data_IF_333393226427
#
_entry.id   IF_333393226427
#
_cell.length_a   1.000
_cell.length_b   1.000
_cell.length_c   1.000
_cell.angle_alpha   90.00
_cell.angle_beta   90.00
_cell.angle_gamma   90.00
#
_symmetry.space_group_name_H-M   'P 1'
#
loop_
_entity.id
_entity.type
_entity.pdbx_description
1 polymer ?
#
# COMPACT_ATOMS: atom_id res chain seq x y z
N UNK A 1 2.30 4.22 19.60
CA UNK A 1 0.85 3.36 19.15
C UNK A 1 0.90 3.20 17.77
N UNK A 2 1.01 1.88 17.14
CA UNK A 2 1.19 2.36 14.96
C UNK A 2 -0.61 1.52 15.02
N UNK A 3 -0.95 2.98 13.99
CA UNK A 3 -1.99 2.82 13.20
C UNK A 3 -2.04 1.97 11.80
N UNK A 4 -3.03 1.70 11.15
CA UNK A 4 -3.10 1.03 10.44
C UNK A 4 -4.82 0.80 9.96
N UNK A 5 -4.65 1.45 8.61
CA UNK A 5 -6.20 1.18 8.27
C UNK A 5 -6.52 0.92 6.94
N UNK A 6 -7.38 -0.19 6.82
CA UNK A 6 -7.20 -1.01 5.54
C UNK A 6 -8.86 -0.75 4.54
N UNK A 7 -9.06 -0.25 3.44
CA UNK A 7 -9.68 0.16 2.69
C UNK A 7 -10.06 -1.10 2.19
N UNK A 8 -11.29 -1.79 2.18
CA UNK A 8 -11.60 -3.07 1.66
C UNK A 8 -12.96 -3.03 0.81
N UNK A 9 -13.60 -3.57 -0.05
CA UNK A 9 -15.12 -4.31 -0.71
C UNK A 9 -14.85 -4.46 -2.10
N UNK A 10 -15.68 -4.50 -2.79
CA UNK A 10 -15.99 -5.55 -4.37
C UNK A 10 -14.82 -4.51 -5.22
N UNK A 11 -14.79 -5.04 -6.17
CA UNK A 11 -14.36 -3.97 -7.67
C UNK A 11 -15.37 -3.05 -7.98
N UNK A 12 -15.10 -1.51 -8.13
CA UNK A 12 -15.70 -0.86 -8.65
C UNK A 12 -16.70 0.17 -7.31
N UNK A 13 -16.47 -0.99 -5.90
CA UNK A 13 -16.98 0.22 -5.01
C UNK A 13 -16.35 1.33 -4.66
N UNK A 14 -15.92 2.19 -5.38
CA UNK A 14 -15.29 3.52 -5.06
C UNK A 14 -13.40 3.51 -3.57
N UNK A 15 -13.22 2.57 -3.29
CA UNK A 15 -11.78 2.41 -2.41
C UNK A 15 -11.15 3.12 -3.00
N UNK A 16 -10.10 3.22 -4.01
CA UNK A 16 -8.98 3.80 -4.78
C UNK A 16 -9.30 5.50 -4.79
N UNK A 17 -10.92 5.82 -4.97
CA UNK A 17 -11.25 7.19 -4.96
C UNK A 17 -11.37 7.82 -3.59
N UNK A 18 -11.87 6.91 -2.62
CA UNK A 18 -11.80 7.09 -1.24
C UNK A 18 -10.38 7.00 -0.29
N UNK A 19 -9.54 6.23 -0.57
CA UNK A 19 -8.16 5.85 -0.19
C UNK A 19 -7.06 7.02 -0.36
N UNK A 20 -6.82 7.44 -1.05
CA UNK A 20 -6.21 8.72 -1.28
C UNK A 20 -6.71 9.95 -0.41
N UNK A 21 -7.80 10.34 -0.23
CA UNK A 21 -8.09 11.43 0.16
C UNK A 21 -8.31 10.95 1.87
N UNK A 22 -8.33 10.00 2.50
CA UNK A 22 -7.97 9.35 3.45
C UNK A 22 -7.16 9.06 4.32
N UNK A 23 -6.05 8.93 2.65
CA UNK A 23 -4.13 8.87 3.74
C UNK A 23 -3.59 10.14 3.92
N UNK A 24 -3.86 11.14 2.86
CA UNK A 24 -3.82 12.49 3.12
C UNK A 24 -4.61 13.00 4.79
N UNK A 25 -5.66 12.53 5.06
CA UNK A 25 -6.55 13.62 5.94
C UNK A 25 -5.93 12.93 7.22
N UNK A 26 -5.21 11.07 7.16
CA UNK A 26 -4.60 10.78 8.59
C UNK A 26 -3.25 10.79 8.23
N UNK A 27 -2.52 11.28 7.77
CA UNK A 27 -1.15 11.62 7.38
C UNK A 27 -0.20 10.19 7.19
N UNK A 28 -0.94 9.61 6.65
CA UNK A 28 -0.70 7.93 6.68
C UNK A 28 -0.23 7.74 5.00
N UNK A 29 1.14 7.28 4.77
CA UNK A 29 1.06 6.46 3.32
C UNK A 29 0.35 5.57 3.03
N UNK A 30 0.14 5.58 1.61
CA UNK A 30 -0.91 4.91 1.03
C UNK A 30 -0.42 3.75 0.30
N UNK A 31 -0.53 2.73 0.97
CA UNK A 31 -0.36 1.14 0.45
C UNK A 31 -1.27 0.57 -1.18
N UNK A 32 -1.22 0.34 -2.05
CA UNK A 32 -2.65 -0.01 -2.81
C UNK A 32 -1.87 -1.47 -3.48
N UNK A 33 -2.27 -2.90 -3.06
CA UNK A 33 -2.40 -4.25 -3.59
C UNK A 33 -2.46 -4.43 -4.97
N UNK A 34 -3.33 -3.78 -5.32
CA UNK A 34 -3.66 -3.71 -6.75
C UNK A 34 -2.21 -3.05 -7.32
N UNK A 35 -1.46 -2.12 -7.32
CA UNK A 35 -0.28 -1.41 -7.90
C UNK A 35 0.60 -2.37 -7.62
N UNK A 36 0.94 -2.51 -6.09
CA UNK A 36 1.88 -3.23 -6.26
C UNK A 36 2.04 -4.51 -6.98
N UNK A 37 0.86 -5.48 -6.67
CA UNK A 37 0.72 -6.65 -7.92
C UNK A 37 1.04 -6.04 -9.13
N UNK A 38 0.30 -5.50 -9.99
CA UNK A 38 0.51 -4.94 -11.58
C UNK A 38 1.82 -4.68 -11.56
N UNK A 39 2.52 -3.89 -10.76
CA UNK A 39 4.10 -3.73 -11.08
C UNK A 39 5.10 -4.72 -11.24
N UNK A 40 4.42 -5.78 -10.03
CA UNK A 40 5.07 -6.64 -9.84
C UNK A 40 5.09 -7.77 -11.27
N UNK A 41 3.71 -7.57 -11.65
CA UNK A 41 3.55 -8.49 -13.15
C UNK A 41 4.11 -7.14 -14.46
N UNK A 42 4.31 -6.93 -14.15
CA UNK A 42 4.97 -5.65 -15.08
C UNK A 42 6.41 -5.95 -15.54
N UNK A 43 7.70 -6.19 -14.30
CA UNK A 43 9.12 -6.78 -13.61
C UNK A 43 8.58 -7.83 -14.04
N UNK A 44 8.20 -8.95 -13.53
CA UNK A 44 8.40 -10.41 -13.59
C UNK A 44 7.95 -11.44 -14.81
N UNK A 45 6.69 -10.38 -15.83
CA UNK A 45 6.14 -10.78 -16.78
C UNK A 45 5.30 -11.85 -16.38
N UNK A 46 4.62 -12.70 -17.84
CA UNK A 46 3.79 -13.73 -17.55
C UNK A 46 4.35 -15.17 -17.46
N UNK A 47 3.67 -15.83 -16.59
CA UNK A 47 4.33 -17.65 -16.45
C UNK A 47 3.06 -18.21 -17.49
N UNK A 48 3.32 -19.35 -17.51
CA UNK A 48 2.58 -20.57 -18.23
C UNK A 48 1.91 -21.00 -17.41
N UNK A 49 1.36 -20.90 -16.02
CA UNK A 49 0.21 -21.02 -15.49
C UNK A 49 -0.20 -19.37 -14.89
N UNK A 50 -0.88 -18.88 -15.71
CA UNK A 50 -1.61 -16.98 -15.83
C UNK A 50 -2.58 -17.32 -14.31
N UNK A 51 -3.57 -17.81 -13.85
CA UNK A 51 -4.16 -17.84 -12.52
C UNK A 51 -3.08 -18.36 -11.82
N UNK A 52 -2.35 -19.22 -11.88
CA UNK A 52 -1.60 -19.90 -10.23
C UNK A 52 -0.76 -18.48 -10.09
N UNK A 53 -0.07 -17.73 -11.51
CA UNK A 53 1.05 -17.13 -11.21
C UNK A 53 0.24 -15.65 -10.96
N UNK A 54 -0.96 -15.55 -11.09
CA UNK A 54 -2.00 -14.19 -10.33
C UNK A 54 -2.05 -14.30 -8.95
N UNK A 55 -2.29 -15.29 -8.41
CA UNK A 55 -2.82 -15.71 -7.10
C UNK A 55 -1.26 -15.64 -6.44
N UNK A 56 -0.67 -16.27 -7.04
CA UNK A 56 0.95 -15.78 -6.28
C UNK A 56 1.23 -14.34 -6.02
N UNK A 57 1.45 -13.67 -6.93
CA UNK A 57 1.52 -12.14 -7.37
C UNK A 57 0.31 -11.62 -6.27
N UNK A 58 -0.62 -11.78 -6.05
CA UNK A 58 -1.71 -11.23 -4.72
C UNK A 58 -0.90 -11.68 -3.45
N UNK A 59 -0.86 -12.65 -3.54
CA UNK A 59 -0.44 -13.25 -2.34
C UNK A 59 1.51 -12.77 -2.01
N UNK A 60 2.19 -12.70 -2.51
CA UNK A 60 2.91 -11.68 -2.55
C UNK A 60 3.30 -10.08 -2.30
N UNK A 61 1.99 -9.77 -3.02
CA UNK A 61 1.89 -8.33 -2.73
C UNK A 61 1.40 -7.94 -1.23
N UNK A 62 0.48 -8.89 -0.76
CA UNK A 62 0.24 -8.78 0.51
C UNK A 62 1.41 -8.95 1.57
N UNK A 63 1.66 -9.98 1.34
CA UNK A 63 2.69 -10.45 2.58
C UNK A 63 3.74 -9.10 2.38
N UNK A 64 4.15 -8.01 1.04
CA UNK A 64 4.93 -7.13 1.18
C UNK A 64 4.30 -6.10 2.14
N UNK A 65 2.79 -5.57 1.77
CA UNK A 65 2.56 -4.64 2.73
C UNK A 65 2.37 -5.28 4.40
N UNK A 66 1.96 -6.33 4.40
CA UNK A 66 2.22 -6.64 6.00
C UNK A 66 3.92 -6.66 6.81
N UNK A 67 4.73 -6.53 5.41
CA UNK A 67 6.25 -6.93 6.16
C UNK A 67 6.71 -5.22 6.10
N UNK A 68 5.89 -4.21 5.36
CA UNK A 68 5.87 -2.82 5.74
C UNK A 68 5.28 -1.75 6.53
N UNK A 69 3.98 -2.47 6.67
CA UNK A 69 3.35 -2.27 7.75
C UNK A 69 4.52 -2.38 9.00
N UNK A 70 4.46 -3.57 9.43
CA UNK A 70 5.53 -4.47 10.83
C UNK A 70 6.66 -3.67 11.31
N UNK A 71 7.27 -3.00 9.96
CA UNK A 71 8.42 -1.98 10.39
C UNK A 71 8.22 -0.70 9.77
N UNK A 72 7.22 0.48 9.76
CA UNK A 72 7.90 1.57 9.27
C UNK A 72 9.11 1.91 10.13
N UNK A 73 9.62 2.49 8.78
CA UNK A 73 10.46 4.00 9.33
C UNK A 73 11.06 4.08 8.22
N UNK A 74 10.56 5.61 7.54
CA UNK A 74 10.93 6.43 6.56
C UNK A 74 10.28 7.81 6.61
N UNK A 75 11.04 8.61 6.80
CA UNK A 75 10.82 10.27 6.94
C UNK A 75 9.15 10.40 5.65
N UNK A 76 8.27 10.05 5.96
CA UNK A 76 6.85 10.26 5.30
C UNK A 76 7.09 11.61 5.44
N UNK A 77 7.27 12.70 4.03
CA UNK A 77 7.17 14.02 4.25
C UNK A 77 5.80 13.85 3.60
N UNK A 78 4.93 14.55 4.28
CA UNK A 78 3.58 14.79 3.53
C UNK A 78 3.62 15.56 2.49
N UNK A 79 2.90 15.54 1.54
CA UNK A 79 3.50 16.09 -0.18
C UNK A 79 2.77 17.86 0.40
N UNK A 80 2.08 18.20 1.40
CA UNK A 80 1.32 19.77 1.32
C UNK A 80 2.68 20.65 2.24
N UNK A 81 4.00 20.38 2.01
CA UNK A 81 5.19 21.30 2.49
C UNK A 81 4.44 22.10 4.26
N UNK A 82 3.84 20.78 5.14
CA UNK A 82 3.57 21.33 6.49
C UNK A 82 4.84 20.62 7.26
N UNK A 83 6.05 20.65 7.53
CA UNK A 83 6.46 20.31 8.60
C UNK A 83 5.81 19.53 10.04
N UNK A 84 5.62 18.35 10.00
CA UNK A 84 4.95 17.71 11.53
C UNK A 84 6.24 18.24 12.33
N UNK A 85 6.44 18.33 13.33
CA UNK A 85 7.03 18.34 14.63
C UNK A 85 7.82 16.50 14.69
N UNK A 86 9.18 17.00 14.12
CA UNK A 86 10.30 16.13 14.62
C UNK A 86 9.83 15.52 16.13
N UNK A 87 9.13 14.66 16.25
CA UNK A 87 8.77 13.80 17.78
C UNK A 87 9.36 12.76 17.78
N UNK A 88 10.48 12.54 18.07
CA UNK A 88 11.51 11.31 17.75
C UNK A 88 11.06 9.86 17.86
N UNK A 89 11.42 8.78 17.38
CA UNK A 89 11.50 7.43 17.83
C UNK A 89 11.91 6.65 16.80
N UNK A 90 13.44 6.48 16.79
CA UNK A 90 14.02 4.98 16.33
C UNK A 90 13.12 4.09 17.19
#
# INVERSE_FOLDING_TARGET
>A
MRRVVMVSGAPGAGKSTLAGPLAQALALPLLSKDVIKERLADVLGQRAEPEVWTKALGSASMELIWTRCARPPWCWRPISGRRAPMSGAC
#
